data_IF_785764180679
#
_entry.id   IF_785764180679
#
_cell.length_a   1.000
_cell.length_b   1.000
_cell.length_c   1.000
_cell.angle_alpha   90.00
_cell.angle_beta   90.00
_cell.angle_gamma   90.00
#
_symmetry.space_group_name_H-M   'P 1'
#
loop_
_entity.id
_entity.type
_entity.pdbx_description
1 polymer ?
#
# COMPACT_ATOMS: atom_id res chain seq x y z
N UNK A 1 32.58 -18.01 49.03
CA UNK A 1 32.17 -16.87 48.39
C UNK A 1 32.15 -17.48 47.06
N UNK A 2 33.57 -17.25 46.22
CA UNK A 2 34.01 -17.48 44.36
C UNK A 2 33.28 -18.55 44.42
N UNK A 3 33.30 -19.85 44.57
CA UNK A 3 32.30 -21.04 44.41
C UNK A 3 31.06 -20.70 44.11
N UNK A 4 30.15 -19.95 44.49
CA UNK A 4 28.50 -19.23 44.74
C UNK A 4 28.44 -18.26 43.79
N UNK A 5 29.38 -17.75 43.07
CA UNK A 5 29.26 -17.01 42.19
C UNK A 5 29.37 -17.45 41.08
N UNK A 6 31.01 -18.24 40.99
CA UNK A 6 30.79 -18.81 39.58
C UNK A 6 29.77 -20.04 39.34
N UNK A 7 28.68 -20.73 39.87
CA UNK A 7 28.10 -21.41 40.22
C UNK A 7 26.91 -20.76 39.69
N UNK A 8 26.14 -19.33 39.67
CA UNK A 8 25.49 -18.16 39.91
C UNK A 8 25.91 -17.77 38.25
N UNK A 9 26.90 -17.86 38.10
CA UNK A 9 27.61 -16.68 36.30
C UNK A 9 27.13 -18.30 35.47
N UNK A 10 27.72 -19.37 35.73
CA UNK A 10 27.42 -20.55 35.09
C UNK A 10 25.90 -20.86 34.71
N UNK A 11 24.60 -20.66 35.61
CA UNK A 11 23.22 -20.69 35.24
C UNK A 11 22.60 -19.71 34.50
N UNK A 12 23.37 -18.17 34.98
CA UNK A 12 23.22 -17.26 34.11
C UNK A 12 23.55 -17.30 32.42
N UNK A 13 24.77 -17.68 32.51
CA UNK A 13 25.54 -18.24 30.77
C UNK A 13 24.18 -18.83 30.15
N UNK A 14 23.97 -20.11 30.68
CA UNK A 14 23.08 -21.02 30.21
C UNK A 14 21.53 -20.68 30.11
N UNK A 15 20.85 -20.26 31.30
CA UNK A 15 19.92 -19.31 30.78
C UNK A 15 19.48 -17.98 29.81
N UNK A 16 20.99 -17.29 29.30
CA UNK A 16 21.17 -16.48 28.19
C UNK A 16 21.31 -17.22 26.74
N UNK A 17 22.36 -18.35 27.05
CA UNK A 17 22.19 -19.06 25.63
C UNK A 17 20.39 -20.15 25.62
N UNK A 18 20.12 -20.38 26.54
CA UNK A 18 19.06 -20.90 26.05
C UNK A 18 17.91 -20.06 25.31
N UNK A 19 17.98 -18.80 26.38
CA UNK A 19 16.58 -17.62 25.88
C UNK A 19 17.78 -16.92 24.42
N UNK A 20 18.42 -16.95 23.99
CA UNK A 20 19.12 -16.66 22.18
C UNK A 20 18.59 -17.60 21.46
N UNK A 21 18.98 -19.31 22.07
CA UNK A 21 18.57 -20.13 21.28
C UNK A 21 16.66 -20.32 21.14
N UNK A 22 16.05 -19.83 21.83
CA UNK A 22 14.39 -19.81 22.02
C UNK A 22 14.09 -18.69 20.96
N UNK A 23 14.89 -17.49 20.70
CA UNK A 23 14.60 -15.88 19.80
C UNK A 23 14.90 -16.85 18.26
N UNK A 24 16.00 -17.65 17.99
CA UNK A 24 16.45 -18.22 16.69
C UNK A 24 15.75 -19.33 16.13
N UNK A 25 15.33 -19.75 17.33
CA UNK A 25 14.14 -20.79 16.87
C UNK A 25 12.66 -20.08 16.39
N UNK A 26 12.51 -19.31 17.01
CA UNK A 26 11.07 -18.76 17.02
C UNK A 26 11.44 -17.65 15.78
N UNK A 27 12.57 -17.37 15.06
CA UNK A 27 12.68 -16.68 13.94
C UNK A 27 12.53 -18.01 12.70
N UNK A 28 12.89 -19.10 12.95
CA UNK A 28 13.11 -20.12 12.06
C UNK A 28 11.72 -21.02 12.13
N UNK A 29 10.86 -20.75 12.82
CA UNK A 29 9.80 -21.37 12.38
C UNK A 29 8.69 -20.71 12.47
N UNK A 30 8.53 -19.44 12.31
CA UNK A 30 7.53 -18.50 12.40
C UNK A 30 7.96 -16.99 11.71
N UNK A 31 7.04 -16.68 10.84
CA UNK A 31 7.36 -14.73 10.54
C UNK A 31 7.09 -13.80 11.45
N UNK A 32 6.37 -13.96 12.43
CA UNK A 32 5.68 -13.37 13.54
C UNK A 32 6.85 -12.15 13.95
N UNK A 33 7.85 -12.84 14.49
CA UNK A 33 9.03 -12.42 15.11
C UNK A 33 9.51 -11.11 13.93
N UNK A 34 9.33 -11.64 12.79
CA UNK A 34 10.34 -10.77 11.71
C UNK A 34 9.59 -9.67 11.67
N UNK A 35 7.79 -9.89 11.32
CA UNK A 35 7.08 -9.04 10.89
C UNK A 35 7.09 -8.09 12.10
N UNK A 36 6.96 -8.21 13.28
CA UNK A 36 6.86 -7.28 14.59
C UNK A 36 8.41 -6.33 14.48
N UNK A 37 9.50 -6.86 14.18
CA UNK A 37 10.83 -6.23 14.20
C UNK A 37 10.12 -4.95 12.68
N UNK A 38 9.88 -5.31 11.80
CA UNK A 38 10.02 -4.90 10.18
C UNK A 38 8.53 -4.02 10.68
N UNK A 39 7.56 -4.30 11.40
CA UNK A 39 6.48 -3.20 11.81
C UNK A 39 7.08 -2.03 12.26
N UNK A 40 7.95 -2.29 13.61
CA UNK A 40 8.78 -1.45 14.08
C UNK A 40 9.23 -0.68 13.79
N UNK A 41 10.28 -0.87 12.33
CA UNK A 41 11.06 -0.16 11.60
C UNK A 41 10.30 0.70 10.91
N UNK A 42 8.99 0.63 10.80
CA UNK A 42 8.28 1.57 10.02
C UNK A 42 7.20 2.42 10.26
N UNK A 43 7.31 2.07 11.28
CA UNK A 43 6.51 2.84 12.33
C UNK A 43 6.09 4.06 12.43
N UNK A 44 6.63 5.02 11.85
CA UNK A 44 7.27 6.66 12.03
C UNK A 44 6.87 7.51 10.60
N UNK A 45 5.76 6.69 10.26
CA UNK A 45 5.17 7.40 8.91
C UNK A 45 4.29 8.91 9.11
N UNK A 46 3.98 9.03 10.06
CA UNK A 46 2.93 10.10 10.67
C UNK A 46 3.03 11.66 10.48
N UNK A 47 4.48 11.63 10.00
CA UNK A 47 5.31 13.24 10.15
C UNK A 47 4.40 13.96 9.10
N UNK A 48 3.99 15.10 9.38
CA UNK A 48 3.74 16.20 8.67
C UNK A 48 5.16 16.78 8.00
N UNK A 49 5.71 16.79 6.94
CA UNK A 49 6.72 17.13 6.24
C UNK A 49 6.97 18.04 6.22
N UNK A 50 6.04 18.78 5.44
CA UNK A 50 5.45 20.35 4.89
C UNK A 50 4.04 21.09 5.61
N UNK A 51 4.68 21.49 7.39
CA UNK A 51 3.06 21.97 8.10
C UNK A 51 2.55 22.97 7.32
N UNK A 52 3.43 23.90 6.99
CA UNK A 52 2.63 25.07 6.06
C UNK A 52 1.68 25.15 5.32
N UNK A 53 2.12 24.22 4.12
CA UNK A 53 0.99 23.93 3.17
C UNK A 53 0.16 22.78 3.52
N UNK A 54 0.10 21.73 4.69
CA UNK A 54 -0.22 21.27 5.56
C UNK A 54 -1.88 21.96 6.34
N UNK A 55 -0.78 22.81 7.31
CA UNK A 55 -2.15 23.79 7.86
C UNK A 55 -3.04 24.86 6.89
N UNK A 56 -2.80 24.71 5.69
CA UNK A 56 -3.50 25.90 4.61
C UNK A 56 -4.24 25.04 4.08
N UNK A 57 -3.94 23.35 3.73
CA UNK A 57 -4.80 22.39 3.21
C UNK A 57 -6.17 22.28 4.00
N UNK A 58 -5.39 21.93 5.05
CA UNK A 58 -6.58 21.55 6.17
C UNK A 58 -7.63 22.46 6.99
N UNK A 59 -7.39 24.35 6.70
CA UNK A 59 -8.48 25.07 6.71
C UNK A 59 -9.21 24.51 5.50
N UNK A 60 -9.20 24.06 4.43
CA UNK A 60 -10.43 23.70 3.25
C UNK A 60 -10.96 22.15 3.23
N UNK A 61 -10.43 21.68 4.46
CA UNK A 61 -10.78 20.02 4.57
C UNK A 61 -11.60 19.74 5.59
N UNK A 62 -12.32 18.62 6.07
CA UNK A 62 -12.89 18.04 7.11
C UNK A 62 -12.62 16.75 7.19
N UNK A 63 -12.23 16.35 8.24
CA UNK A 63 -11.88 15.15 8.56
C UNK A 63 -12.92 14.42 9.39
N UNK A 64 -13.58 13.34 8.54
CA UNK A 64 -14.43 12.40 9.73
C UNK A 64 -13.41 11.02 9.54
N UNK A 65 -12.90 10.68 11.24
CA UNK A 65 -12.05 9.85 11.34
C UNK A 65 -12.57 8.50 12.12
N UNK A 66 -11.98 7.73 12.13
CA UNK A 66 -12.34 6.18 12.68
C UNK A 66 -13.83 5.75 12.52
N UNK A 67 -14.28 6.06 11.01
CA UNK A 67 -15.48 5.16 10.64
C UNK A 67 -15.04 3.60 10.61
N UNK A 68 -15.75 2.74 10.53
CA UNK A 68 -15.60 1.21 10.32
C UNK A 68 -16.39 0.58 9.48
N UNK A 69 -15.84 -0.09 8.41
CA UNK A 69 -16.53 -1.37 7.70
C UNK A 69 -16.69 -2.85 8.08
N UNK A 70 -17.62 -3.04 7.32
CA UNK A 70 -18.19 -4.53 7.86
C UNK A 70 -17.03 -5.34 7.86
N UNK A 71 -16.20 -6.04 8.28
CA UNK A 71 -15.26 -7.15 8.20
C UNK A 71 -14.85 -7.88 9.37
N UNK A 72 -15.05 -9.18 8.87
CA UNK A 72 -14.08 -10.53 9.88
C UNK A 72 -12.85 -9.77 10.61
N UNK A 73 -12.27 -9.14 9.47
CA UNK A 73 -10.69 -8.52 10.33
C UNK A 73 -11.10 -7.05 11.15
N UNK A 74 -9.90 -7.43 12.24
CA UNK A 74 -9.84 -6.55 13.22
C UNK A 74 -9.44 -4.86 12.66
N UNK A 75 -8.68 -4.55 11.81
CA UNK A 75 -8.24 -3.92 11.41
C UNK A 75 -9.21 -3.00 10.30
N UNK A 76 -10.13 -2.65 10.48
CA UNK A 76 -11.27 -2.20 9.57
C UNK A 76 -11.61 -0.93 9.51
N UNK A 77 -11.08 -0.44 9.75
CA UNK A 77 -11.04 1.28 10.22
C UNK A 77 -10.91 1.99 8.72
N UNK A 78 -11.88 3.62 8.78
CA UNK A 78 -11.01 4.50 7.67
C UNK A 78 -11.51 5.57 7.89
N UNK A 79 -10.63 6.96 7.41
CA UNK A 79 -11.31 8.39 7.70
C UNK A 79 -11.14 8.65 6.16
N UNK A 80 -11.99 9.76 6.36
CA UNK A 80 -12.40 10.40 4.86
C UNK A 80 -12.39 11.95 5.20
N UNK A 81 -11.40 12.20 3.99
CA UNK A 81 -11.62 13.53 4.51
C UNK A 81 -11.81 14.48 3.15
N UNK A 82 -12.91 15.62 3.28
CA UNK A 82 -13.94 15.86 2.85
C UNK A 82 -13.04 17.19 2.17
N UNK A 83 -12.97 17.77 1.23
CA UNK A 83 -13.34 18.91 0.60
C UNK A 83 -14.85 19.81 1.30
N UNK A 84 -14.03 21.02 2.11
CA UNK A 84 -15.07 21.86 2.26
C UNK A 84 -15.96 22.68 1.10
N UNK A 85 -16.79 23.02 1.78
CA UNK A 85 -17.44 24.29 0.90
C UNK A 85 -18.23 23.51 -0.86
N UNK A 86 -18.78 22.16 -1.01
CA UNK A 86 -19.16 21.57 -1.80
C UNK A 86 -20.33 21.39 -1.75
N UNK A 87 -21.63 22.15 -2.59
CA UNK A 87 -22.71 21.76 -2.70
C UNK A 87 -23.08 20.84 -3.43
N UNK A 88 -22.44 19.36 -3.99
CA UNK A 88 -22.69 18.16 -4.98
C UNK A 88 -21.43 17.45 -3.73
N UNK A 89 -22.49 16.07 -4.18
CA UNK A 89 -21.18 15.26 -3.96
C UNK A 89 -19.80 15.07 -5.11
N UNK A 90 -18.86 14.83 -4.38
CA UNK A 90 -17.57 14.20 -4.72
C UNK A 90 -17.18 13.16 -5.44
N UNK A 91 -16.20 13.11 -5.99
CA UNK A 91 -15.69 12.25 -6.54
C UNK A 91 -14.67 11.54 -5.60
N UNK A 92 -14.55 10.47 -5.46
CA UNK A 92 -13.40 9.75 -4.52
C UNK A 92 -12.17 9.14 -4.53
N UNK A 93 -11.40 9.02 -4.06
CA UNK A 93 -10.10 8.39 -4.21
C UNK A 93 -9.99 7.81 -2.82
N UNK A 94 -10.31 6.33 -3.03
CA UNK A 94 -9.72 5.18 -2.45
C UNK A 94 -8.36 4.85 -2.30
N UNK A 95 -7.80 5.23 -0.69
CA UNK A 95 -6.31 5.19 -0.41
C UNK A 95 -5.95 4.60 0.08
N UNK A 96 -5.28 2.82 -0.36
CA UNK A 96 -4.47 1.92 0.64
C UNK A 96 -2.98 1.84 0.88
N UNK A 97 -3.09 2.15 2.57
CA UNK A 97 -1.25 2.35 3.31
C UNK A 97 -0.89 1.36 2.27
N UNK A 98 1.00 2.03 2.61
CA UNK A 98 2.19 1.03 2.22
C UNK A 98 1.95 0.09 3.64
N UNK A 99 3.60 -0.31 3.99
CA UNK A 99 4.06 -0.91 4.89
C UNK A 99 4.02 -2.32 4.83
N UNK A 100 4.78 -2.62 3.85
CA UNK A 100 5.15 -3.83 3.40
C UNK A 100 4.36 -4.80 3.83
N UNK A 101 2.75 -4.69 3.75
CA UNK A 101 1.94 -6.18 4.04
C UNK A 101 1.84 -6.19 5.66
N UNK A 102 2.65 -5.89 6.07
CA UNK A 102 3.13 -6.46 7.64
C UNK A 102 2.53 -5.35 8.79
N UNK A 103 2.35 -3.94 8.09
CA UNK A 103 2.62 -2.81 8.73
C UNK A 103 1.74 -1.68 8.39
N UNK A 104 2.08 -0.84 8.98
CA UNK A 104 1.21 0.40 8.28
C UNK A 104 -0.24 0.81 8.79
N UNK A 105 -1.00 2.23 8.83
CA UNK A 105 -1.94 2.65 9.28
C UNK A 105 -2.12 3.64 8.22
N UNK A 106 -3.50 4.31 8.07
CA UNK A 106 -4.25 4.96 7.33
C UNK A 106 -4.37 6.21 7.88
N UNK A 107 -3.43 6.45 8.77
CA UNK A 107 -3.30 7.97 9.27
C UNK A 107 -1.80 8.40 8.75
N UNK A 108 -0.88 7.19 8.37
CA UNK A 108 0.49 7.40 7.64
C UNK A 108 -0.02 8.46 5.89
N UNK A 109 -0.82 8.39 5.37
CA UNK A 109 -1.36 9.47 4.94
C UNK A 109 -1.83 10.97 4.74
N UNK A 110 -1.95 10.99 6.10
CA UNK A 110 -2.73 12.31 6.77
C UNK A 110 -2.64 13.46 5.66
N UNK A 111 -1.61 14.00 5.53
CA UNK A 111 -0.54 15.32 4.73
C UNK A 111 -1.33 14.80 3.03
N UNK A 112 -0.82 13.80 2.14
CA UNK A 112 -0.96 13.39 1.05
C UNK A 112 -2.95 13.95 1.63
N UNK A 113 -3.37 12.90 1.65
CA UNK A 113 -5.13 13.09 2.11
C UNK A 113 -5.75 14.25 2.04
N UNK A 114 -5.16 15.04 2.83
CA UNK A 114 -5.47 16.45 3.16
C UNK A 114 -5.36 17.56 2.30
N UNK A 115 -3.86 17.50 1.33
CA UNK A 115 -3.52 17.89 0.69
C UNK A 115 -4.29 17.72 -0.77
N UNK A 116 -5.13 16.11 -1.39
CA UNK A 116 -5.51 16.29 -2.25
C UNK A 116 -7.08 16.55 -2.42
N UNK A 117 -7.36 16.59 -0.90
CA UNK A 117 -8.79 16.98 -0.70
C UNK A 117 -8.93 18.49 -0.91
N UNK A 118 -8.45 18.75 -0.69
CA UNK A 118 -8.13 20.59 -0.62
C UNK A 118 -7.83 21.18 -2.36
N UNK A 119 -6.90 20.27 -2.84
CA UNK A 119 -6.44 21.18 -4.07
C UNK A 119 -7.19 20.36 -5.40
N UNK A 120 -8.07 19.46 -4.83
CA UNK A 120 -8.59 18.64 -6.52
C UNK A 120 -10.38 18.37 -6.17
N UNK A 121 -10.60 18.58 -5.07
CA UNK A 121 -12.08 18.53 -4.45
C UNK A 121 -13.19 17.43 -4.89
N UNK A 122 -11.34 16.26 -4.58
CA UNK A 122 -12.36 14.67 -4.25
C UNK A 122 -12.06 14.41 -2.91
N UNK A 123 -13.20 13.54 -2.61
CA UNK A 123 -13.24 13.30 -0.99
C UNK A 123 -12.10 12.32 -1.01
N UNK A 124 -10.92 12.07 -0.12
CA UNK A 124 -10.07 10.77 0.23
C UNK A 124 -10.59 10.18 1.27
N UNK A 125 -10.63 8.53 0.95
CA UNK A 125 -11.23 7.73 1.89
C UNK A 125 -9.70 6.74 2.27
N UNK A 126 -8.95 7.15 3.07
CA UNK A 126 -8.03 6.40 3.58
C UNK A 126 -8.28 5.52 4.28
N UNK A 127 -7.93 3.88 4.26
CA UNK A 127 -8.37 2.96 4.51
C UNK A 127 -7.09 1.93 5.59
N UNK A 128 -7.35 1.11 6.66
CA UNK A 128 -6.57 0.05 7.29
C UNK A 128 -7.72 -1.07 6.89
N UNK A 129 -6.21 -1.97 6.69
CA UNK A 129 -6.49 -3.65 6.23
C UNK A 129 -5.63 -4.49 7.41
N UNK A 130 -6.28 -5.32 7.70
CA UNK A 130 -5.50 -6.06 8.77
C UNK A 130 -4.06 -6.71 8.12
N UNK A 131 -2.96 -6.64 8.80
CA UNK A 131 -1.68 -6.61 8.09
C UNK A 131 -1.21 -8.31 8.48
N UNK A 132 -0.46 -9.18 7.72
CA UNK A 132 -0.08 -10.35 7.86
C UNK A 132 1.21 -9.80 8.93
N UNK A 133 1.30 -11.52 9.54
CA UNK A 133 0.60 -12.81 8.94
C UNK A 133 -0.61 -12.79 9.71
N UNK A 134 -1.00 -12.03 10.60
CA UNK A 134 -2.74 -12.22 11.43
C UNK A 134 -3.74 -12.01 9.87
N UNK A 135 -3.29 -11.78 9.04
CA UNK A 135 -4.58 -11.52 7.65
C UNK A 135 -3.05 -12.10 6.92
N UNK A 136 -3.69 -13.17 5.74
CA UNK A 136 -2.96 -13.42 4.42
C UNK A 136 -3.95 -13.06 3.44
N UNK A 137 -2.57 -13.17 2.38
CA UNK A 137 -3.48 -12.81 1.19
C UNK A 137 -4.30 -13.76 0.49
N UNK A 138 -5.82 -13.91 -0.18
CA UNK A 138 -5.61 -12.31 -0.51
C UNK A 138 -6.66 -11.58 0.50
N UNK A 139 -6.61 -11.51 1.73
CA UNK A 139 -7.62 -11.40 2.16
C UNK A 139 -7.68 -9.42 2.02
N UNK A 140 -6.17 -9.41 2.19
CA UNK A 140 -6.47 -7.38 1.83
C UNK A 140 -6.67 -6.93 1.08
N UNK A 141 -6.84 -7.59 0.41
CA UNK A 141 -8.18 -7.15 -1.31
C UNK A 141 -9.19 -7.06 -1.24
N UNK A 142 -9.76 -8.32 -0.23
CA UNK A 142 -11.41 -8.70 0.06
C UNK A 142 -11.56 -7.38 1.16
N UNK A 143 -10.53 -6.40 1.68
CA UNK A 143 -11.27 -5.92 2.73
C UNK A 143 -10.99 -4.48 1.75
N UNK A 144 -10.71 -4.19 0.51
CA UNK A 144 -11.05 -2.99 0.18
C UNK A 144 -12.16 -3.58 -0.91
N UNK A 145 -13.22 -4.40 -0.94
CA UNK A 145 -14.32 -4.68 -1.67
C UNK A 145 -15.35 -4.68 -0.38
N UNK A 146 -14.62 -4.76 0.58
CA UNK A 146 -15.50 -4.75 2.13
C UNK A 146 -16.21 -3.44 2.49
N UNK A 147 -15.01 -2.40 2.30
CA UNK A 147 -14.91 -0.99 2.32
C UNK A 147 -15.83 -0.44 1.43
N UNK A 148 -15.56 -1.04 0.01
CA UNK A 148 -16.68 -0.23 -1.12
C UNK A 148 -17.91 -0.59 -0.36
N UNK A 149 -18.46 -1.63 -0.03
CA UNK A 149 -19.67 -2.14 -0.02
C UNK A 149 -20.29 -1.34 1.61
N UNK A 150 -19.43 -0.93 1.51
CA UNK A 150 -19.42 -0.38 3.08
C UNK A 150 -19.96 1.13 2.57
N UNK A 151 -19.50 1.70 2.06
CA UNK A 151 -19.27 3.03 1.05
C UNK A 151 -21.10 3.19 0.64
N UNK A 152 -20.96 2.10 -0.20
CA UNK A 152 -22.57 2.01 -0.53
C UNK A 152 -23.32 1.81 0.00
N UNK A 153 -23.73 1.71 1.07
CA UNK A 153 -24.67 1.10 2.08
C UNK A 153 -24.54 2.33 3.08
N UNK A 154 -23.39 3.18 3.36
CA UNK A 154 -24.42 4.10 4.02
C UNK A 154 -24.43 5.19 3.60
N UNK A 155 -24.41 5.44 1.98
CA UNK A 155 -25.44 6.12 0.88
C UNK A 155 -24.81 7.71 1.65
N UNK A 156 -23.67 8.22 2.02
CA UNK A 156 -23.01 9.27 1.97
C UNK A 156 -23.38 10.27 0.97
N UNK A 157 -24.88 11.22 1.17
CA UNK A 157 -24.61 12.23 -0.17
C UNK A 157 -23.67 13.23 -0.23
N UNK A 158 -22.49 13.10 0.28
CA UNK A 158 -21.53 14.01 -0.26
C UNK A 158 -20.43 13.31 -1.01
N UNK A 159 -20.60 11.79 -1.28
CA UNK A 159 -19.79 11.02 -2.04
C UNK A 159 -20.03 10.74 -3.05
N UNK A 160 -19.82 10.53 -4.31
CA UNK A 160 -20.16 10.69 -5.40
C UNK A 160 -19.24 9.15 -5.86
N UNK A 161 -19.63 8.10 -5.77
CA UNK A 161 -19.81 6.46 -5.84
C UNK A 161 -19.67 5.84 -7.37
N UNK A 162 -20.41 7.19 -8.64
CA UNK A 162 -20.32 6.67 -10.05
C UNK A 162 -18.76 7.55 -10.25
N UNK A 163 -18.02 7.91 -9.71
CA UNK A 163 -16.71 8.47 -10.17
C UNK A 163 -15.27 8.37 -8.93
N UNK A 164 -15.13 7.26 -9.20
CA UNK A 164 -13.95 6.27 -7.83
C UNK A 164 -12.69 6.29 -8.66
N UNK A 165 -11.55 6.85 -7.66
CA UNK A 165 -10.47 6.51 -8.29
C UNK A 165 -9.84 5.48 -7.02
N UNK A 166 -8.95 5.10 -7.19
CA UNK A 166 -8.17 3.96 -6.81
C UNK A 166 -6.58 4.12 -6.21
N UNK A 167 -6.05 4.07 -4.96
CA UNK A 167 -4.27 4.49 -5.28
C UNK A 167 -4.10 3.57 -3.98
N UNK A 168 -2.49 3.48 -3.52
CA UNK A 168 -2.33 3.50 -2.81
C UNK A 168 -0.66 3.37 -3.19
N UNK A 169 -0.27 3.23 -1.74
CA UNK A 169 1.72 3.31 -1.35
C UNK A 169 2.21 2.23 -1.47
N UNK A 170 3.33 1.50 -1.85
CA UNK A 170 3.95 0.39 -1.96
C UNK A 170 2.91 -0.70 -1.78
N UNK A 171 2.76 -1.73 -0.19
CA UNK A 171 1.98 -3.03 -0.29
C UNK A 171 0.78 -2.37 -0.81
N UNK A 172 0.07 -1.06 -0.53
CA UNK A 172 -1.01 -0.55 -0.65
C UNK A 172 -1.60 0.04 -2.18
N UNK A 173 -0.29 0.22 -2.96
CA UNK A 173 -0.79 0.26 -4.37
C UNK A 173 -1.12 -0.70 -5.09
N UNK A 174 0.12 -2.25 -4.71
CA UNK A 174 -0.46 -3.38 -5.17
C UNK A 174 -2.07 -3.77 -5.33
N UNK A 175 -2.23 -4.16 -3.92
CA UNK A 175 -3.56 -4.31 -3.04
C UNK A 175 -5.13 -3.28 -4.20
N UNK A 176 -4.41 -2.01 -3.98
CA UNK A 176 -5.36 -1.20 -4.77
C UNK A 176 -5.78 -1.23 -6.00
N UNK A 177 -4.44 -1.62 -6.77
CA UNK A 177 -4.18 -2.02 -8.41
C UNK A 177 -4.81 -3.26 -8.37
N UNK A 178 -4.72 -4.00 -7.81
CA UNK A 178 -5.29 -5.69 -8.10
C UNK A 178 -6.58 -5.93 -7.46
N UNK A 179 -7.06 -5.22 -6.77
CA UNK A 179 -8.77 -4.56 -6.23
C UNK A 179 -9.55 -4.28 -8.14
N UNK A 180 -8.84 -3.11 -8.53
CA UNK A 180 -9.12 -2.94 -9.82
C UNK A 180 -9.01 -3.46 -10.51
N UNK A 181 -8.16 -4.26 -10.77
CA UNK A 181 -7.80 -5.19 -11.87
C UNK A 181 -9.06 -6.71 -12.14
N UNK A 182 -9.37 -7.11 -10.91
CA UNK A 182 -10.56 -7.73 -10.67
C UNK A 182 -11.48 -7.25 -11.18
N UNK A 183 -12.30 -6.01 -10.47
CA UNK A 183 -13.25 -4.97 -11.57
C UNK A 183 -13.70 -5.05 -12.84
N UNK A 184 -11.95 -4.88 -13.48
CA UNK A 184 -12.15 -4.83 -14.99
C UNK A 184 -11.72 -5.85 -15.62
N UNK A 185 -11.77 -7.30 -15.18
CA UNK A 185 -10.87 -8.26 -16.06
C UNK A 185 -11.88 -9.40 -15.37
N UNK A 186 -13.07 -10.00 -16.23
CA UNK A 186 -13.72 -10.66 -15.20
C UNK A 186 -12.96 -12.51 -15.50
N UNK A 187 -12.48 -12.87 -16.36
CA UNK A 187 -11.70 -14.13 -16.07
C UNK A 187 -10.53 -14.11 -15.10
N UNK A 188 -9.90 -12.87 -14.45
CA UNK A 188 -8.94 -12.91 -12.98
C UNK A 188 -9.84 -12.83 -11.82
N UNK A 189 -11.20 -11.87 -11.90
CA UNK A 189 -11.86 -12.36 -11.04
C UNK A 189 -12.77 -13.62 -10.55
N UNK A 190 -12.66 -14.46 -11.93
CA UNK A 190 -13.25 -15.55 -11.26
C UNK A 190 -12.09 -16.47 -10.49
N UNK A 191 -10.73 -16.34 -11.55
CA UNK A 191 -9.85 -17.08 -11.01
C UNK A 191 -9.37 -16.32 -8.70
N UNK A 192 -9.59 -15.36 -9.24
CA UNK A 192 -9.70 -14.61 -7.72
C UNK A 192 -10.71 -14.99 -6.54
N UNK A 193 -11.62 -15.86 -6.99
CA UNK A 193 -13.03 -16.17 -6.76
C UNK A 193 -13.29 -14.78 -5.81
N UNK A 194 -13.32 -13.49 -6.25
CA UNK A 194 -13.84 -12.39 -5.72
C UNK A 194 -14.70 -11.54 -6.52
N UNK A 195 -16.00 -11.60 -6.35
CA UNK A 195 -16.95 -10.90 -7.04
C UNK A 195 -16.77 -9.65 -7.65
N UNK A 196 -16.88 -9.38 -8.80
CA UNK A 196 -17.23 -7.71 -8.79
C UNK A 196 -18.15 -6.67 -8.36
N UNK A 197 -17.70 -6.24 -7.78
CA UNK A 197 -18.93 -5.41 -7.19
C UNK A 197 -19.04 -3.90 -7.88
N UNK A 198 -18.29 -3.58 -8.44
CA UNK A 198 -17.88 -2.04 -9.37
C UNK A 198 -18.40 -2.60 -10.85
N UNK A 199 -19.19 -1.50 -11.10
CA UNK A 199 -19.32 -1.54 -12.90
C UNK A 199 -17.86 -0.52 -13.22
N UNK A 200 -17.00 -1.27 -14.29
CA UNK A 200 -15.73 -0.49 -14.74
C UNK A 200 -16.01 0.78 -15.18
N UNK A 201 -17.15 1.50 -15.61
CA UNK A 201 -17.24 2.76 -16.10
C UNK A 201 -16.99 3.77 -14.84
N UNK A 202 -17.16 2.67 -13.26
CA UNK A 202 -17.33 3.96 -12.27
C UNK A 202 -15.73 4.07 -11.74
N UNK A 203 -15.04 3.52 -12.72
CA UNK A 203 -13.96 3.48 -11.70
C UNK A 203 -12.76 4.62 -13.17
N UNK A 204 -12.94 5.63 -12.46
CA UNK A 204 -12.00 6.47 -13.24
C UNK A 204 -10.51 6.53 -13.82
N UNK A 205 -10.40 6.09 -12.92
CA UNK A 205 -8.41 6.18 -12.62
C UNK A 205 -7.73 5.45 -11.64
N UNK A 206 -6.48 5.31 -11.57
CA UNK A 206 -5.56 4.41 -10.58
C UNK A 206 -4.48 5.36 -10.56
N UNK A 207 -3.47 5.19 -8.82
CA UNK A 207 -2.80 6.24 -8.77
C UNK A 207 -2.18 5.05 -7.91
N UNK A 208 -0.58 5.23 -8.42
CA UNK A 208 0.28 3.70 -8.07
C UNK A 208 1.64 4.26 -7.47
N UNK A 209 1.61 4.64 -6.19
CA UNK A 209 3.02 4.98 -5.54
C UNK A 209 3.88 4.09 -5.02
N UNK A 210 4.78 3.70 -6.04
CA UNK A 210 6.05 2.95 -5.30
C UNK A 210 5.48 1.63 -5.49
N UNK A 211 4.68 0.74 -5.97
CA UNK A 211 3.90 -0.31 -5.73
C UNK A 211 5.02 -1.42 -6.32
N UNK A 212 5.05 -2.74 -5.46
CA UNK A 212 5.11 -4.29 -5.81
C UNK A 212 4.19 -4.26 -7.04
N UNK A 213 4.20 -4.46 -8.25
CA UNK A 213 2.88 -5.10 -8.92
C UNK A 213 3.26 -5.86 -9.98
N UNK A 214 4.12 -6.47 -9.48
CA UNK A 214 4.79 -7.66 -9.82
C UNK A 214 5.63 -8.51 -9.01
N UNK A 215 4.85 -9.72 -7.99
CA UNK A 215 5.33 -9.89 -6.93
C UNK A 215 6.40 -11.29 -7.80
N UNK A 216 6.24 -11.69 -8.54
CA UNK A 216 7.15 -13.13 -9.67
C UNK A 216 8.11 -12.36 -9.82
N UNK A 217 8.20 -11.28 -10.07
CA UNK A 217 9.48 -10.61 -10.43
C UNK A 217 10.46 -10.62 -8.70
N UNK A 218 9.94 -10.02 -7.90
CA UNK A 218 10.12 -9.65 -6.15
C UNK A 218 10.95 -11.37 -6.17
N UNK A 219 9.87 -12.59 -6.37
CA UNK A 219 10.33 -13.46 -6.42
C UNK A 219 11.83 -13.86 -6.75
N UNK A 220 12.13 -13.39 -8.12
CA UNK A 220 13.24 -13.71 -8.86
C UNK A 220 14.22 -12.74 -8.32
N UNK A 221 14.22 -11.64 -8.17
CA UNK A 221 15.12 -10.68 -7.59
C UNK A 221 16.13 -11.14 -6.92
N UNK A 222 17.46 -11.18 -7.02
CA UNK A 222 18.75 -10.99 -5.48
C UNK A 222 19.06 -9.52 -5.54
N UNK A 223 19.49 -9.96 -4.25
CA UNK A 223 19.71 -8.79 -2.84
C UNK A 223 21.24 -8.93 -2.36
N UNK A 224 22.24 -8.26 -2.48
CA UNK A 224 23.76 -8.60 -1.45
C UNK A 224 23.68 -7.68 -0.26
N UNK A 225 22.04 -7.57 0.15
CA UNK A 225 22.41 -6.37 1.17
C UNK A 225 21.02 -7.79 1.97
N UNK A 226 21.80 -7.89 3.25
CA UNK A 226 21.43 -8.58 4.03
C UNK A 226 20.14 -8.02 4.49
N UNK A 227 19.55 -7.23 5.02
CA UNK A 227 18.45 -6.24 5.43
C UNK A 227 17.60 -6.69 4.40
N UNK A 228 17.63 -6.23 3.14
CA UNK A 228 16.74 -6.55 2.03
C UNK A 228 16.20 -7.84 2.09
N UNK A 229 17.39 -8.99 1.80
CA UNK A 229 17.18 -10.31 2.11
C UNK A 229 16.03 -11.25 3.24
N UNK A 230 16.48 -10.39 4.44
CA UNK A 230 15.60 -10.67 5.66
C UNK A 230 14.01 -10.05 5.49
N UNK A 231 13.59 -8.64 5.02
CA UNK A 231 12.76 -8.19 4.84
C UNK A 231 11.92 -9.05 3.62
N UNK A 232 12.53 -8.96 2.28
CA UNK A 232 11.72 -9.78 1.45
C UNK A 232 10.95 -11.16 1.47
N UNK A 233 11.53 -11.72 2.67
CA UNK A 233 11.65 -13.20 2.59
C UNK A 233 10.62 -12.66 4.17
N UNK A 234 10.71 -12.24 4.98
CA UNK A 234 10.01 -12.00 6.39
C UNK A 234 8.36 -11.26 5.61
N UNK A 235 8.24 -10.70 4.67
CA UNK A 235 7.18 -9.95 4.09
C UNK A 235 6.49 -10.90 3.77
N UNK A 236 7.18 -11.70 2.48
CA UNK A 236 6.30 -12.77 1.58
C UNK A 236 6.12 -13.96 2.50
N UNK A 237 6.93 -14.52 3.52
CA UNK A 237 6.22 -15.89 4.35
C UNK A 237 5.39 -14.97 5.09
N UNK A 238 5.09 -14.22 5.92
CA UNK A 238 3.70 -13.70 6.32
C UNK A 238 2.67 -13.38 5.77
N UNK A 239 2.89 -13.03 4.39
CA UNK A 239 1.77 -12.61 3.29
C UNK A 239 1.13 -13.87 2.95
N UNK A 240 2.12 -14.95 2.51
CA UNK A 240 1.75 -15.81 1.89
C UNK A 240 1.37 -17.57 3.01
N UNK A 241 2.17 -17.11 4.30
CA UNK A 241 2.02 -18.09 5.41
C UNK A 241 2.92 -19.26 4.88
N UNK A 242 3.61 -19.49 4.05
CA UNK A 242 4.30 -20.55 3.93
C UNK A 242 6.04 -20.22 3.43
N UNK A 243 7.19 -20.60 4.69
CA UNK A 243 8.02 -20.31 4.27
C UNK A 243 8.79 -20.55 3.11
N UNK A 244 8.62 -21.50 1.99
CA UNK A 244 8.94 -21.53 0.75
C UNK A 244 8.01 -21.14 -0.25
N UNK A 245 7.86 -19.23 -0.04
CA UNK A 245 6.96 -18.75 -0.67
C UNK A 245 7.31 -18.54 -2.05
N UNK A 246 8.43 -18.70 -2.65
CA UNK A 246 9.36 -18.41 -4.43
C UNK A 246 8.65 -19.09 -5.30
N UNK A 247 7.76 -20.67 -4.76
CA UNK A 247 7.29 -21.49 -5.85
C UNK A 247 5.41 -20.98 -5.23
N UNK A 248 5.17 -20.09 -4.65
CA UNK A 248 3.47 -20.11 -4.52
C UNK A 248 3.29 -19.51 -5.46
N UNK A 249 2.26 -20.30 -5.96
CA UNK A 249 1.51 -19.89 -7.50
C UNK A 249 0.71 -18.61 -7.21
N UNK A 250 0.21 -18.08 -5.75
CA UNK A 250 -0.08 -16.81 -5.43
C UNK A 250 0.59 -15.41 -5.78
N UNK A 251 1.63 -15.99 -6.19
CA UNK A 251 2.91 -14.63 -6.84
C UNK A 251 2.23 -14.26 -8.36
N UNK A 252 1.76 -15.14 -8.62
CA UNK A 252 1.12 -14.86 -10.37
C UNK A 252 0.40 -14.46 -10.33
N UNK A 253 -0.52 -14.50 -9.25
CA UNK A 253 -1.88 -14.33 -8.97
C UNK A 253 -2.02 -12.41 -8.80
N UNK A 254 -0.90 -12.08 -7.65
CA UNK A 254 -0.38 -10.86 -7.30
C UNK A 254 0.49 -10.20 -8.32
N UNK A 255 0.67 -10.75 -9.52
CA UNK A 255 1.53 -10.41 -11.09
C UNK A 255 0.69 -9.35 -11.65
N UNK A 256 0.36 -7.95 -11.37
CA UNK A 256 -0.75 -7.49 -12.56
C UNK A 256 -0.21 -7.24 -13.98
N UNK A 257 0.84 -6.91 -14.16
CA UNK A 257 1.32 -6.99 -15.23
C UNK A 257 0.59 -7.77 -16.03
N UNK A 258 0.20 -9.10 -15.78
CA UNK A 258 0.14 -10.57 -16.43
C UNK A 258 -1.67 -10.36 -16.80
N UNK A 259 -2.35 -9.70 -15.77
CA UNK A 259 -3.31 -9.43 -15.79
C UNK A 259 -4.76 -8.23 -15.94
N UNK A 260 -3.55 -7.71 -16.26
CA UNK A 260 -4.46 -5.99 -16.62
C UNK A 260 -4.82 -6.13 -18.32
N UNK A 261 -6.16 -5.82 -18.28
CA UNK A 261 -6.79 -5.52 -19.94
C UNK A 261 -7.09 -4.18 -20.24
N UNK A 262 -7.10 -3.98 -21.75
CA UNK A 262 -7.27 -2.79 -22.45
C UNK A 262 -9.18 -2.17 -21.27
N UNK A 263 -9.43 -2.85 -20.61
CA UNK A 263 -10.74 -2.38 -19.78
C UNK A 263 -10.08 -1.81 -18.46
N UNK A 264 -8.81 -1.62 -18.28
CA UNK A 264 -8.33 -0.83 -17.23
C UNK A 264 -7.90 0.40 -17.27
N UNK A 265 -8.52 1.19 -16.06
CA UNK A 265 -8.82 2.38 -15.84
C UNK A 265 -7.47 3.85 -16.39
N UNK A 266 -7.19 4.44 -16.41
CA UNK A 266 -6.17 5.55 -16.59
C UNK A 266 -5.47 5.45 -15.87
N UNK A 267 -4.21 5.64 -15.76
CA UNK A 267 -3.26 5.11 -13.91
C UNK A 267 -1.86 6.10 -14.46
N UNK A 268 -1.91 6.62 -13.21
CA UNK A 268 -0.52 7.61 -12.99
C UNK A 268 0.07 6.53 -11.92
N UNK A 269 1.40 6.38 -12.40
CA UNK A 269 2.50 5.43 -11.45
C UNK A 269 4.06 5.48 -11.50
N UNK A 270 4.07 5.80 -10.42
CA UNK A 270 6.07 6.40 -9.69
C UNK A 270 6.41 5.65 -9.13
N UNK A 271 7.67 5.71 -8.93
CA UNK A 271 8.66 5.41 -7.51
C UNK A 271 9.90 6.03 -7.97
N UNK A 272 10.96 6.03 -7.14
CA UNK A 272 12.19 6.20 -6.79
C UNK A 272 13.03 5.01 -7.61
N UNK A 273 14.18 5.43 -7.27
CA UNK A 273 15.36 4.56 -8.49
C UNK A 273 16.19 3.77 -7.16
N UNK A 274 16.10 4.39 -5.95
CA UNK A 274 16.40 3.25 -4.54
C UNK A 274 16.13 2.38 -3.62
N UNK A 275 16.37 1.73 -3.49
CA UNK A 275 15.36 0.46 -2.86
C UNK A 275 13.60 0.77 -3.25
N UNK A 276 13.56 0.79 -4.59
CA UNK A 276 13.00 0.43 -5.36
C UNK A 276 12.04 -1.00 -6.17
N UNK A 277 10.86 -0.96 -6.90
CA UNK A 277 10.32 -1.25 -7.47
C UNK A 277 10.10 -0.87 -9.13
N UNK A 278 10.74 0.81 -9.25
CA UNK A 278 10.93 1.05 -10.57
C UNK A 278 10.77 0.07 -11.58
N UNK A 279 11.34 -0.57 -11.41
CA UNK A 279 11.32 -1.55 -12.91
C UNK A 279 10.06 -2.57 -12.80
N UNK A 280 9.30 -2.81 -11.86
CA UNK A 280 7.83 -3.09 -12.45
C UNK A 280 7.01 -2.29 -12.59
N UNK A 281 7.25 -0.88 -12.08
CA UNK A 281 6.48 0.39 -12.69
C UNK A 281 6.27 0.50 -14.25
N UNK A 282 7.63 0.46 -14.71
CA UNK A 282 8.08 0.68 -15.63
C UNK A 282 7.26 -0.53 -16.73
N UNK A 283 7.31 -1.49 -16.10
CA UNK A 283 6.76 -3.07 -17.16
C UNK A 283 5.56 -2.47 -17.19
N UNK A 284 4.67 -2.22 -15.87
CA UNK A 284 3.16 -2.17 -15.94
C UNK A 284 2.47 -0.89 -16.45
N UNK A 285 4.14 0.28 -16.96
CA UNK A 285 3.49 1.59 -18.02
C UNK A 285 3.47 1.15 -18.96
N UNK A 286 4.29 0.21 -19.26
CA UNK A 286 4.46 -0.90 -20.96
C UNK A 286 3.64 -1.82 -21.52
N UNK A 287 3.31 -2.13 -20.47
CA UNK A 287 1.97 -3.38 -20.86
C UNK A 287 0.69 -2.04 -20.67
N UNK A 288 0.45 -1.18 -20.36
CA UNK A 288 -0.39 -0.22 -20.20
C UNK A 288 -0.42 0.29 -21.66
N UNK A 289 0.22 0.81 -22.14
CA UNK A 289 0.79 1.26 -23.48
C UNK A 289 0.30 0.27 -24.47
N UNK A 290 0.63 -1.10 -24.59
CA UNK A 290 0.43 -1.86 -25.63
C UNK A 290 -0.78 -1.92 -25.27
N UNK A 291 -1.48 -2.24 -24.39
CA UNK A 291 -3.22 -1.94 -24.75
C UNK A 291 -3.56 -0.74 -24.67
N UNK A 292 -3.23 0.31 -25.07
CA UNK A 292 -3.84 1.46 -25.55
C UNK A 292 -4.68 1.95 -24.29
N UNK A 293 -4.12 1.66 -23.21
CA UNK A 293 -5.28 2.31 -21.65
C UNK A 293 -4.03 3.77 -21.29
N UNK A 294 -4.44 5.04 -21.46
CA UNK A 294 -3.85 5.91 -21.08
C UNK A 294 -3.02 5.70 -19.89
N UNK A 295 -1.52 6.56 -19.23
CA UNK A 295 -1.00 5.57 -18.52
C UNK A 295 0.31 7.11 -18.55
N UNK A 296 0.10 7.46 -17.49
CA UNK A 296 1.51 8.60 -17.33
C UNK A 296 2.12 8.10 -16.19
N UNK A 297 4.02 7.69 -16.63
CA UNK A 297 5.00 7.52 -15.34
C UNK A 297 5.93 8.15 -15.21
N UNK A 298 5.96 8.50 -14.00
CA UNK A 298 7.14 9.19 -13.75
C UNK A 298 8.48 8.82 -12.73
N UNK A 299 9.39 8.44 -13.39
CA UNK A 299 10.19 7.63 -13.08
C UNK A 299 12.05 8.28 -12.87
N UNK A 300 12.65 8.00 -12.52
CA UNK A 300 14.09 8.47 -12.13
C UNK A 300 14.85 7.52 -12.67
N UNK A 301 14.97 6.97 -13.90
CA UNK A 301 15.68 5.89 -14.13
C UNK A 301 17.11 6.11 -14.63
N UNK A 302 17.25 7.36 -14.99
CA UNK A 302 18.88 7.90 -15.56
C UNK A 302 19.74 9.02 -14.65
N UNK A 303 18.58 9.52 -13.20
CA UNK A 303 19.24 10.21 -11.99
C UNK A 303 20.30 9.28 -11.56
N UNK A 304 21.42 10.20 -11.36
CA UNK A 304 22.21 9.82 -10.46
C UNK A 304 22.16 10.04 -8.93
N UNK A 305 21.15 10.96 -8.24
CA UNK A 305 20.74 10.89 -6.99
C UNK A 305 19.39 9.99 -6.88
N UNK A 306 20.32 9.92 -5.85
CA UNK A 306 19.25 8.61 -4.89
C UNK A 306 17.91 9.24 -4.84
N UNK A 307 16.80 8.63 -5.29
CA UNK A 307 15.40 8.99 -4.98
C UNK A 307 14.52 7.95 -4.41
N UNK A 308 14.72 8.10 -2.81
CA UNK A 308 14.68 6.84 -2.05
C UNK A 308 13.06 6.39 -2.35
N UNK A 309 12.58 4.81 -2.24
CA UNK A 309 11.32 4.49 -1.89
C UNK A 309 10.36 5.65 -1.32
N UNK A 310 9.25 5.53 -1.53
CA UNK A 310 8.11 6.23 -0.95
C UNK A 310 8.72 8.16 -0.47
N UNK A 311 9.23 8.47 -1.59
CA UNK A 311 9.79 9.62 -1.70
C UNK A 311 8.49 10.72 -1.72
N UNK A 312 7.74 10.30 -2.41
CA UNK A 312 6.49 11.32 -2.24
C UNK A 312 5.96 11.67 -1.39
N UNK A 313 5.91 11.51 -0.25
CA UNK A 313 5.60 12.05 0.93
C UNK A 313 6.53 12.66 1.48
N UNK A 314 7.64 12.79 1.10
CA UNK A 314 8.52 14.03 1.84
C UNK A 314 8.74 15.53 0.73
N UNK A 315 7.52 15.85 1.20
CA UNK A 315 7.41 17.52 0.93
C UNK A 315 8.36 18.34 0.76
N UNK A 316 9.89 17.83 1.63
CA UNK A 316 10.56 18.61 1.27
C UNK A 316 11.26 18.77 0.17
N UNK A 317 11.26 17.39 -0.38
CA UNK A 317 11.79 17.16 -1.66
C UNK A 317 11.28 18.09 -2.63
N UNK A 318 12.12 18.01 -3.80
CA UNK A 318 11.89 18.62 -5.07
C UNK A 318 10.90 17.65 -6.24
N UNK A 319 11.24 16.69 -5.88
CA UNK A 319 10.77 15.07 -6.70
C UNK A 319 9.77 14.79 -6.27
N UNK A 320 8.72 15.33 -4.97
CA UNK A 320 7.83 14.70 -4.12
C UNK A 320 6.90 15.89 -4.33
N UNK A 321 7.58 17.43 -4.44
CA UNK A 321 6.57 18.28 -5.08
C UNK A 321 6.59 18.09 -6.70
N UNK A 322 6.77 17.76 -7.43
CA UNK A 322 6.76 17.61 -8.81
C UNK A 322 5.52 16.27 -8.79
N UNK A 323 5.92 15.48 -7.99
CA UNK A 323 4.88 14.09 -8.13
C UNK A 323 3.60 14.26 -7.84
N UNK A 324 3.35 14.95 -6.64
CA UNK A 324 2.07 15.60 -6.05
C UNK A 324 1.43 16.52 -7.30
N UNK A 325 2.40 17.66 -7.82
CA UNK A 325 1.77 18.40 -8.91
C UNK A 325 1.42 17.41 -10.22
N UNK A 326 2.11 16.72 -10.49
CA UNK A 326 1.94 15.46 -11.69
C UNK A 326 0.16 15.02 -11.23
N UNK A 327 0.69 14.61 -9.92
CA UNK A 327 -0.88 13.65 -9.42
C UNK A 327 -2.15 14.82 -9.36
N UNK A 328 -2.10 15.73 -8.88
CA UNK A 328 -3.05 16.94 -8.53
C UNK A 328 -3.72 16.89 -10.29
N UNK A 329 -2.77 17.14 -11.24
CA UNK A 329 -3.11 17.35 -12.78
C UNK A 329 -3.70 16.00 -13.54
N UNK A 330 -3.26 14.96 -13.09
CA UNK A 330 -3.49 14.01 -13.30
C UNK A 330 -5.14 13.08 -12.86
N UNK A 331 -5.30 13.48 -11.60
CA UNK A 331 -7.11 13.79 -11.10
C UNK A 331 -7.51 14.40 -11.53
N UNK A 332 -7.24 16.39 -11.73
CA UNK A 332 -8.17 16.94 -12.27
C UNK A 332 -9.11 16.52 -13.65
N UNK A 333 -7.98 16.01 -14.34
CA UNK A 333 -7.95 15.72 -15.85
C UNK A 333 -8.71 14.12 -15.96
N UNK A 334 -9.12 13.95 -14.78
CA UNK A 334 -10.44 13.16 -15.25
C UNK A 334 -11.74 13.02 -15.03
N UNK A 335 -11.98 14.46 -14.36
CA UNK A 335 -13.24 15.42 -14.08
C UNK A 335 -13.89 16.56 -14.49
#
# INVERSE_FOLDING_TARGET
MRAKIFKGLKWLGIALTSIVLVIVIAFQVSPRPGAFVIAHLFNDTTAITNKKEYDHAKASTELSADKVYQSKHKQNNYDIYYPKNSDKAVPVLIWVHGGGYVSGDKAGVKEFATKVAADTHVAVVSMNYEPAPASQYPNQVTQVDELVQQLKKDKDKRLDLSNVLFGGDSAGAQIALQYVTIQTNEEYAKEMNIKQSMAPETIKGTISYCGPVDLQQTAKQQSDNRFMRFFVKTVAWSLLGQKDWKTDDRLFQASLVDHVTKNFPPTFITDGNAYSFQEQGIALENKLKELQVPVEGLFYKDEKKEISHEYQFDYSLPESKECYEQTVTFINGLF
#
